data_IF_152109891415
#
_entry.id   IF_152109891415
#
_cell.length_a   1.000
_cell.length_b   1.000
_cell.length_c   1.000
_cell.angle_alpha   90.00
_cell.angle_beta   90.00
_cell.angle_gamma   90.00
#
_symmetry.space_group_name_H-M   'P 1'
#
loop_
_entity.id
_entity.type
_entity.pdbx_description
1 polymer ?
#
# COMPACT_ATOMS: atom_id res chain seq x y z
N UNK A 1 25.70 -14.97 18.74
CA UNK A 1 27.14 -14.73 17.51
C UNK A 1 25.79 -14.62 16.68
N UNK A 2 26.04 -12.90 16.91
CA UNK A 2 25.74 -12.04 15.52
C UNK A 2 25.40 -11.98 14.23
N UNK A 3 25.05 -12.92 13.55
CA UNK A 3 25.15 -13.20 12.47
C UNK A 3 25.46 -11.85 11.52
N UNK A 4 26.43 -11.59 10.89
CA UNK A 4 26.44 -10.16 9.65
C UNK A 4 25.21 -10.46 8.69
N UNK A 5 24.41 -9.78 8.57
CA UNK A 5 23.36 -9.69 7.31
C UNK A 5 24.21 -9.64 5.88
N UNK A 6 25.22 -8.78 6.46
CA UNK A 6 25.77 -8.92 4.62
C UNK A 6 26.25 -10.12 4.07
N UNK A 7 26.38 -11.11 4.77
CA UNK A 7 26.42 -12.88 4.93
C UNK A 7 25.19 -13.86 4.50
N UNK A 8 25.50 -14.62 3.83
CA UNK A 8 24.15 -15.53 3.73
C UNK A 8 24.62 -17.12 4.38
N UNK A 9 24.31 -17.83 5.13
CA UNK A 9 22.97 -17.89 5.51
C UNK A 9 23.01 -16.90 7.02
N UNK A 10 21.58 -15.82 6.59
CA UNK A 10 21.20 -15.00 7.99
C UNK A 10 20.37 -15.22 8.58
N UNK A 11 19.80 -15.16 9.59
CA UNK A 11 18.81 -15.74 10.81
C UNK A 11 18.44 -14.10 11.30
N UNK A 12 16.99 -13.89 10.74
CA UNK A 12 16.59 -12.42 10.97
C UNK A 12 15.98 -12.69 12.62
N UNK A 13 15.27 -13.71 12.98
CA UNK A 13 14.53 -14.27 13.76
C UNK A 13 15.37 -15.40 14.66
N UNK A 14 16.05 -15.52 15.48
CA UNK A 14 16.75 -16.75 16.09
C UNK A 14 15.49 -17.79 17.02
N UNK A 15 15.45 -18.96 15.73
CA UNK A 15 15.20 -20.43 15.84
C UNK A 15 13.59 -20.26 14.77
N UNK A 16 13.23 -19.02 13.81
CA UNK A 16 12.68 -19.41 13.36
C UNK A 16 12.95 -19.40 11.40
N UNK A 17 12.86 -20.24 10.96
CA UNK A 17 13.02 -20.77 9.86
C UNK A 17 12.29 -20.28 8.47
N UNK A 18 10.93 -19.63 9.31
CA UNK A 18 10.40 -18.56 7.93
C UNK A 18 11.13 -17.49 7.59
N UNK A 19 11.98 -17.13 8.62
CA UNK A 19 12.93 -15.76 8.46
C UNK A 19 14.37 -16.49 8.55
N UNK A 20 14.61 -16.94 7.85
CA UNK A 20 16.43 -17.68 7.63
C UNK A 20 16.34 -16.82 6.27
N UNK A 21 17.27 -16.30 5.35
CA UNK A 21 17.73 -15.97 4.31
C UNK A 21 19.04 -16.85 4.06
N UNK A 22 18.66 -17.19 2.94
CA UNK A 22 18.28 -16.39 1.22
C UNK A 22 17.04 -16.82 1.22
N UNK A 23 16.20 -17.65 1.99
CA UNK A 23 15.01 -18.58 2.05
C UNK A 23 14.16 -17.86 2.11
N UNK A 24 13.91 -16.61 2.85
CA UNK A 24 12.82 -15.92 3.59
C UNK A 24 12.37 -15.19 2.26
N UNK A 25 13.18 -14.67 1.15
CA UNK A 25 13.20 -13.62 -0.43
C UNK A 25 12.53 -15.00 -0.85
N UNK A 26 12.70 -15.94 -0.88
CA UNK A 26 12.22 -16.94 -2.23
C UNK A 26 11.14 -17.50 -1.92
N UNK A 27 10.54 -18.26 -2.83
CA UNK A 27 8.88 -18.52 -2.67
C UNK A 27 8.62 -19.39 -1.46
N UNK A 28 7.52 -19.06 -0.86
CA UNK A 28 7.08 -19.98 0.25
C UNK A 28 6.22 -20.96 -0.43
N UNK A 29 6.65 -21.93 -0.49
CA UNK A 29 5.38 -23.11 -1.28
C UNK A 29 4.51 -23.80 -0.35
N UNK A 30 4.36 -23.61 0.78
CA UNK A 30 3.04 -23.80 1.60
C UNK A 30 2.27 -23.19 1.82
N UNK A 31 2.81 -21.63 1.42
CA UNK A 31 2.18 -20.47 1.77
C UNK A 31 0.90 -20.38 0.67
N UNK A 32 -0.39 -20.17 0.79
CA UNK A 32 -1.58 -19.78 -0.27
C UNK A 32 -1.44 -18.14 -0.88
N UNK A 33 -0.77 -17.30 -0.34
CA UNK A 33 -0.18 -15.85 -0.90
C UNK A 33 0.94 -15.67 -0.39
N UNK A 34 2.03 -14.72 -1.75
CA UNK A 34 3.18 -14.27 -1.15
C UNK A 34 3.30 -13.32 -2.04
N UNK A 35 3.68 -12.23 -1.24
CA UNK A 35 3.79 -11.09 -1.69
C UNK A 35 5.22 -9.74 -1.61
N UNK A 36 5.81 -9.91 -2.87
CA UNK A 36 6.76 -9.17 -3.41
C UNK A 36 6.33 -8.07 -3.47
N UNK A 37 7.00 -7.00 -2.73
CA UNK A 37 6.70 -5.85 -3.06
C UNK A 37 7.95 -4.64 -2.63
N UNK A 38 8.33 -3.89 -3.63
CA UNK A 38 9.28 -3.13 -3.63
C UNK A 38 8.81 -1.45 -3.87
N UNK A 39 8.66 -0.57 -3.83
CA UNK A 39 9.07 1.28 -4.00
C UNK A 39 9.94 2.16 -3.56
N UNK A 40 9.80 3.05 -4.14
CA UNK A 40 10.84 4.17 -3.69
C UNK A 40 10.93 5.50 -4.58
N UNK A 41 11.37 6.54 -4.55
CA UNK A 41 11.82 7.48 -4.68
C UNK A 41 13.30 7.38 -5.49
N UNK A 42 13.12 8.13 -6.76
CA UNK A 42 14.16 8.64 -7.78
C UNK A 42 14.56 9.72 -8.36
N UNK A 43 15.44 10.18 -8.64
CA UNK A 43 15.92 11.19 -9.13
C UNK A 43 16.98 11.21 -10.06
N UNK A 44 16.26 11.85 -11.53
CA UNK A 44 16.47 11.76 -12.41
C UNK A 44 17.68 12.81 -12.84
N UNK A 45 18.92 12.43 -13.68
CA UNK A 45 19.99 13.38 -14.05
C UNK A 45 19.69 14.86 -14.86
N UNK A 46 18.66 15.15 -15.33
CA UNK A 46 17.57 15.83 -15.77
C UNK A 46 17.07 16.72 -14.88
N UNK A 47 17.26 16.43 -13.47
CA UNK A 47 16.85 17.13 -12.05
C UNK A 47 15.12 17.01 -11.77
N UNK A 48 14.74 15.97 -12.85
CA UNK A 48 13.53 15.03 -11.98
C UNK A 48 12.92 14.53 -11.26
N UNK A 49 11.77 14.76 -10.27
CA UNK A 49 11.97 13.48 -9.72
C UNK A 49 10.79 12.43 -9.95
N UNK A 50 11.10 11.16 -9.52
CA UNK A 50 10.20 10.16 -9.87
C UNK A 50 9.58 9.38 -7.96
N UNK A 51 8.59 8.52 -8.33
CA UNK A 51 8.39 7.69 -7.68
C UNK A 51 7.89 6.33 -8.54
N UNK A 52 8.18 4.92 -7.81
CA UNK A 52 7.87 3.74 -8.35
C UNK A 52 7.35 2.95 -7.00
N UNK A 53 6.48 2.05 -7.59
CA UNK A 53 6.26 0.78 -6.92
C UNK A 53 5.97 -0.22 -7.99
N UNK A 54 5.97 -1.66 -7.13
CA UNK A 54 5.79 -3.34 -7.70
C UNK A 54 5.52 -3.92 -6.50
N UNK A 55 4.62 -4.49 -7.28
CA UNK A 55 4.31 -5.66 -6.71
C UNK A 55 3.76 -7.43 -7.52
N UNK A 56 4.54 -7.90 -7.14
CA UNK A 56 4.40 -9.82 -7.51
C UNK A 56 3.68 -10.23 -6.35
N UNK A 57 2.46 -10.91 -6.92
CA UNK A 57 1.88 -12.09 -5.92
C UNK A 57 1.01 -12.90 -6.16
N UNK A 58 1.72 -13.87 -5.44
CA UNK A 58 1.19 -15.31 -5.64
C UNK A 58 -0.25 -15.63 -4.99
N UNK A 59 -1.33 -15.65 -5.63
CA UNK A 59 -2.40 -16.23 -4.79
C UNK A 59 -3.06 -17.62 -4.97
N UNK A 60 -3.02 -18.47 -4.68
CA UNK A 60 -3.46 -19.88 -4.84
C UNK A 60 -4.18 -20.45 -4.04
N UNK A 61 -5.46 -19.91 -3.66
CA UNK A 61 -6.49 -20.77 -2.97
C UNK A 61 -6.85 -22.08 -3.02
N UNK A 62 -6.58 -23.03 -1.83
CA UNK A 62 -6.93 -24.34 -1.94
C UNK A 62 -6.17 -25.06 -2.77
N UNK A 63 -4.61 -23.91 -3.34
CA UNK A 63 -3.50 -24.71 -4.18
C UNK A 63 -4.13 -24.79 -5.26
N UNK A 64 -5.04 -24.72 -5.79
CA UNK A 64 -5.59 -25.46 -7.11
C UNK A 64 -5.77 -24.28 -8.15
N UNK A 65 -6.64 -23.01 -7.36
CA UNK A 65 -6.91 -22.11 -8.21
C UNK A 65 -5.36 -21.20 -8.56
N UNK A 66 -5.58 -20.82 -9.57
CA UNK A 66 -3.95 -19.59 -9.70
C UNK A 66 -4.72 -18.27 -10.06
N UNK A 67 -4.40 -17.08 -9.00
CA UNK A 67 -4.82 -15.95 -9.60
C UNK A 67 -3.59 -14.73 -9.01
N UNK A 68 -2.49 -15.35 -9.79
CA UNK A 68 -1.06 -14.28 -9.69
C UNK A 68 -1.64 -13.68 -10.05
N UNK A 69 -0.72 -12.22 -9.29
CA UNK A 69 -0.92 -11.20 -10.75
C UNK A 69 0.49 -10.29 -10.02
N UNK A 70 0.96 -9.52 -11.29
CA UNK A 70 1.67 -8.40 -10.80
C UNK A 70 1.43 -6.35 -11.42
N UNK A 71 1.91 -5.92 -10.51
CA UNK A 71 1.49 -4.64 -10.64
C UNK A 71 2.67 -3.66 -10.81
N UNK A 72 2.56 -2.43 -11.49
CA UNK A 72 3.44 -1.94 -11.18
C UNK A 72 2.98 -0.08 -11.79
N UNK A 73 3.95 0.80 -10.87
CA UNK A 73 3.45 2.25 -11.28
C UNK A 73 4.86 2.84 -11.15
N UNK A 74 4.61 4.21 -12.30
CA UNK A 74 5.38 5.35 -12.16
C UNK A 74 4.64 6.70 -11.50
N UNK A 75 4.97 7.10 -11.24
CA UNK A 75 4.61 8.77 -10.28
C UNK A 75 5.43 10.02 -10.92
N UNK A 76 5.21 10.64 -11.11
CA UNK A 76 6.17 11.82 -11.51
C UNK A 76 5.69 12.60 -10.64
N UNK A 77 6.61 12.82 -9.82
CA UNK A 77 6.41 13.96 -8.48
C UNK A 77 6.34 15.58 -8.96
N UNK A 78 7.50 15.74 -9.58
CA UNK A 78 7.22 17.10 -10.22
C UNK A 78 6.03 18.17 -10.48
N UNK A 79 4.99 17.01 -11.49
CA UNK A 79 3.60 16.95 -12.66
C UNK A 79 2.37 16.79 -11.59
N UNK A 80 2.98 15.74 -10.90
CA UNK A 80 2.11 14.58 -10.13
C UNK A 80 0.89 13.99 -11.19
N UNK A 81 1.92 13.39 -11.52
CA UNK A 81 0.85 12.51 -13.40
C UNK A 81 1.51 10.91 -12.52
N UNK A 82 0.80 10.14 -12.98
CA UNK A 82 1.00 8.64 -12.55
C UNK A 82 0.47 7.70 -13.77
N UNK A 83 1.15 6.54 -13.94
CA UNK A 83 0.49 5.50 -15.20
C UNK A 83 0.80 4.09 -13.96
N UNK A 84 0.31 3.42 -14.10
CA UNK A 84 -0.41 1.96 -13.61
C UNK A 84 -0.65 1.03 -14.50
N UNK A 85 0.05 -0.01 -14.04
CA UNK A 85 -0.37 -1.47 -14.95
C UNK A 85 -0.63 -2.47 -13.83
N UNK A 86 -1.79 -3.61 -14.45
CA UNK A 86 -2.00 -4.39 -13.43
C UNK A 86 -1.99 -5.42 -14.43
N UNK A 87 -1.66 -6.68 -14.34
CA UNK A 87 -1.94 -7.98 -15.16
C UNK A 87 -2.53 -9.51 -14.28
N UNK A 88 -3.11 -10.33 -14.70
CA UNK A 88 -3.70 -11.61 -13.99
C UNK A 88 -3.40 -12.62 -14.58
N UNK A 89 -3.27 -13.56 -14.00
CA UNK A 89 -3.03 -14.98 -14.06
C UNK A 89 -4.23 -15.43 -13.41
N UNK A 90 -5.19 -15.49 -14.32
CA UNK A 90 -6.46 -16.01 -13.75
C UNK A 90 -7.86 -16.81 -14.14
N UNK A 91 -8.43 -17.58 -13.77
CA UNK A 91 -9.71 -18.23 -14.61
C UNK A 91 -10.13 -17.56 -14.82
N UNK A 92 -10.47 -17.13 -16.64
CA UNK A 92 -10.98 -18.75 -16.92
C UNK A 92 -9.64 -18.97 -18.18
N UNK A 93 -8.81 -17.83 -18.18
CA UNK A 93 -7.82 -17.19 -19.21
C UNK A 93 -6.87 -18.55 -19.23
N UNK A 94 -6.22 -18.64 -17.77
CA UNK A 94 -5.16 -20.04 -17.63
C UNK A 94 -5.71 -21.27 -17.09
N UNK A 95 -6.96 -21.43 -17.83
CA UNK A 95 -7.14 -22.83 -17.75
C UNK A 95 -7.79 -23.57 -18.80
N UNK A 96 -7.23 -22.16 -20.05
CA UNK A 96 -7.30 -22.95 -21.58
C UNK A 96 -6.45 -23.97 -21.73
N UNK A 97 -6.61 -24.80 -22.49
CA UNK A 97 -5.28 -25.93 -23.56
C UNK A 97 -4.44 -25.34 -23.69
N UNK A 98 -3.32 -25.46 -23.25
CA UNK A 98 -1.94 -24.95 -23.45
C UNK A 98 -1.45 -23.66 -22.68
N UNK A 99 -2.14 -22.79 -21.87
CA UNK A 99 -2.13 -21.69 -21.25
C UNK A 99 -0.48 -21.83 -20.42
N UNK A 100 0.42 -20.81 -20.11
CA UNK A 100 1.40 -21.14 -18.94
C UNK A 100 1.21 -20.07 -18.41
N UNK A 101 1.79 -20.78 -16.93
CA UNK A 101 1.81 -19.39 -15.79
C UNK A 101 2.60 -18.62 -15.97
N UNK A 102 2.05 -17.20 -15.30
CA UNK A 102 2.54 -16.07 -15.93
C UNK A 102 3.61 -15.76 -15.21
N UNK A 103 3.60 -16.82 -13.51
CA UNK A 103 4.61 -16.11 -12.95
C UNK A 103 5.29 -17.31 -12.78
N UNK A 104 6.52 -16.97 -12.31
CA UNK A 104 7.56 -18.02 -11.99
C UNK A 104 8.65 -17.33 -10.61
N UNK A 105 8.61 -18.13 -9.60
CA UNK A 105 9.09 -18.11 -8.50
C UNK A 105 10.34 -19.27 -8.21
N UNK A 106 11.63 -18.85 -7.58
CA UNK A 106 12.42 -19.84 -7.29
C UNK A 106 12.25 -19.76 -5.52
N UNK A 107 12.45 -20.85 -4.98
CA UNK A 107 12.44 -21.75 -3.85
C UNK A 107 14.23 -20.99 -3.20
N UNK A 108 14.07 -20.66 -1.89
CA UNK A 108 15.94 -20.83 -1.48
C UNK A 108 16.16 -19.34 -1.55
N UNK A 109 15.96 -18.47 -2.36
CA UNK A 109 16.23 -17.31 -2.82
C UNK A 109 15.33 -16.85 -3.79
N UNK A 110 15.25 -15.41 -3.73
CA UNK A 110 14.84 -14.46 -4.84
C UNK A 110 14.80 -14.48 -6.16
N UNK A 111 14.24 -15.06 -6.91
CA UNK A 111 14.59 -15.17 -8.36
C UNK A 111 12.55 -14.96 -9.29
N UNK A 112 12.43 -14.18 -9.30
CA UNK A 112 10.59 -13.75 -10.14
C UNK A 112 10.80 -13.51 -11.30
N UNK A 113 9.82 -14.01 -11.78
CA UNK A 113 9.58 -13.37 -13.62
C UNK A 113 8.25 -13.94 -13.58
N UNK A 114 7.01 -12.53 -14.03
CA UNK A 114 6.06 -12.54 -14.39
C UNK A 114 6.13 -11.86 -16.30
N UNK A 115 5.27 -12.78 -17.04
CA UNK A 115 5.00 -13.03 -18.46
C UNK A 115 3.83 -12.03 -18.54
N UNK A 116 3.55 -11.01 -18.80
CA UNK A 116 2.61 -10.35 -19.45
C UNK A 116 2.03 -9.28 -21.03
N UNK A 117 0.87 -9.08 -21.28
CA UNK A 117 0.89 -8.66 -22.39
C UNK A 117 1.85 -7.64 -22.97
N UNK A 118 2.69 -6.77 -21.73
CA UNK A 118 3.25 -5.56 -21.97
C UNK A 118 5.55 -6.18 -22.01
N UNK A 119 5.25 -7.78 -21.85
CA UNK A 119 6.77 -7.88 -21.96
C UNK A 119 6.52 -8.45 -20.30
N UNK A 120 8.05 -9.32 -20.08
CA UNK A 120 8.27 -9.98 -18.76
C UNK A 120 9.19 -8.77 -17.61
N UNK A 121 8.25 -8.70 -16.71
CA UNK A 121 8.53 -8.55 -15.60
C UNK A 121 9.37 -9.49 -14.50
N UNK A 122 10.92 -8.44 -14.16
CA UNK A 122 11.44 -9.81 -13.36
C UNK A 122 12.13 -9.15 -11.99
N UNK A 123 12.44 -10.11 -10.82
CA UNK A 123 13.23 -9.37 -9.72
C UNK A 123 13.92 -10.50 -9.13
N UNK A 124 15.52 -10.34 -9.20
CA UNK A 124 16.17 -11.53 -9.18
C UNK A 124 17.64 -11.07 -8.42
N UNK A 125 18.04 -11.73 -7.55
CA UNK A 125 19.07 -11.85 -6.39
C UNK A 125 20.09 -11.63 -7.60
N UNK A 126 21.14 -11.07 -7.32
CA UNK A 126 22.60 -10.94 -8.19
C UNK A 126 23.65 -12.13 -7.70
N UNK A 127 24.56 -12.02 -8.51
CA UNK A 127 25.63 -12.90 -8.00
C UNK A 127 27.17 -12.33 -8.37
N UNK A 128 27.92 -13.28 -7.27
CA UNK A 128 29.23 -12.68 -7.57
C UNK A 128 30.00 -13.33 -8.41
N UNK A 129 31.12 -12.81 -9.40
CA UNK A 129 31.80 -14.11 -10.49
C UNK A 129 32.05 -15.31 -9.74
N UNK A 130 31.63 -15.73 -9.05
CA UNK A 130 31.62 -17.02 -8.56
C UNK A 130 29.92 -18.05 -8.45
N UNK A 131 29.46 -17.37 -9.02
CA UNK A 131 27.97 -17.55 -9.03
C UNK A 131 27.43 -17.46 -7.79
N UNK A 132 27.92 -17.20 -6.78
CA UNK A 132 27.30 -16.52 -5.56
C UNK A 132 26.14 -16.21 -5.29
N UNK A 133 25.15 -15.98 -3.76
CA UNK A 133 24.57 -15.11 -4.30
C UNK A 133 25.28 -13.74 -3.30
N UNK A 134 24.82 -12.40 -3.94
CA UNK A 134 25.39 -11.40 -3.10
C UNK A 134 23.96 -10.86 -2.08
N UNK A 135 24.00 -10.74 -0.85
CA UNK A 135 22.88 -11.02 -0.03
C UNK A 135 22.37 -9.57 -0.10
N UNK A 136 20.93 -9.83 -0.68
CA UNK A 136 19.77 -8.55 -0.72
C UNK A 136 20.07 -8.17 -1.72
N UNK A 137 21.71 -8.26 -3.12
CA UNK A 137 21.47 -7.13 -4.16
C UNK A 137 20.81 -7.66 -5.42
N UNK A 138 19.75 -7.16 -5.63
CA UNK A 138 18.85 -7.43 -6.85
C UNK A 138 19.18 -6.36 -8.10
N UNK A 139 18.62 -7.54 -8.90
CA UNK A 139 18.18 -6.67 -10.83
C UNK A 139 17.09 -7.10 -10.46
N UNK A 140 15.88 -5.51 -10.86
CA UNK A 140 15.08 -5.42 -10.83
C UNK A 140 14.16 -4.38 -12.09
N UNK A 141 13.33 -5.71 -12.76
CA UNK A 141 13.17 -5.14 -14.32
C UNK A 141 11.85 -4.94 -14.44
N UNK A 142 10.48 -3.76 -14.94
CA UNK A 142 9.83 -4.02 -14.42
C UNK A 142 9.05 -3.52 -16.36
N UNK A 143 8.24 -3.48 -16.58
CA UNK A 143 7.47 -3.51 -17.75
C UNK A 143 5.66 -3.22 -18.04
N UNK A 144 5.22 -2.26 -18.35
CA UNK A 144 3.82 -1.88 -18.03
C UNK A 144 3.60 -1.22 -19.34
N UNK A 145 2.39 -0.74 -19.31
CA UNK A 145 1.14 0.41 -19.69
C UNK A 145 0.54 1.11 -19.37
N UNK A 146 0.51 2.40 -19.39
CA UNK A 146 -0.55 3.43 -18.43
C UNK A 146 -1.84 3.16 -19.05
N UNK A 147 -2.58 4.26 -18.63
CA UNK A 147 -4.05 4.14 -18.67
C UNK A 147 -4.73 5.05 -19.87
N UNK A 148 -3.64 5.47 -20.79
CA UNK A 148 -3.41 6.55 -21.64
C UNK A 148 -2.43 5.75 -22.76
N UNK A 149 -2.07 4.12 -22.70
CA UNK A 149 -1.60 3.40 -23.85
C UNK A 149 -0.17 3.38 -23.86
N UNK A 150 0.66 4.64 -22.85
CA UNK A 150 2.20 4.52 -22.99
C UNK A 150 2.89 3.88 -22.17
N UNK A 151 3.98 2.78 -23.13
CA UNK A 151 4.38 1.93 -22.16
C UNK A 151 5.80 2.67 -21.34
N UNK A 152 5.53 1.51 -20.18
CA UNK A 152 6.11 2.07 -18.74
C UNK A 152 7.58 1.10 -18.98
N UNK A 153 8.90 1.42 -18.90
CA UNK A 153 9.88 0.60 -17.97
C UNK A 153 10.44 0.81 -17.04
N UNK A 154 11.15 0.19 -16.25
CA UNK A 154 12.14 0.43 -15.27
C UNK A 154 12.91 -0.52 -14.92
N UNK A 155 14.19 -0.22 -15.37
CA UNK A 155 15.58 -1.13 -15.15
C UNK A 155 16.28 -0.68 -13.76
N UNK A 156 16.62 -1.74 -12.57
CA UNK A 156 17.15 -0.42 -11.35
C UNK A 156 18.32 -2.61 -11.16
N UNK A 157 19.21 -1.96 -10.93
CA UNK A 157 20.21 -2.08 -9.80
C UNK A 157 19.85 -1.90 -8.31
N UNK A 158 19.78 -2.75 -7.14
CA UNK A 158 19.01 -2.46 -6.09
C UNK A 158 20.09 -3.08 -5.12
N UNK A 159 20.64 -2.54 -4.23
CA UNK A 159 21.48 -2.81 -3.14
C UNK A 159 21.32 -2.26 -1.49
N UNK A 160 20.17 -3.06 -0.37
CA UNK A 160 20.05 -2.19 0.79
C UNK A 160 21.14 -1.88 1.42
N UNK A 161 20.84 -0.65 1.74
CA UNK A 161 21.94 -0.13 3.21
C UNK A 161 21.63 -0.30 5.03
N UNK A 162 20.87 -1.47 4.87
CA UNK A 162 20.20 -1.20 6.02
C UNK A 162 19.50 -3.02 6.01
N UNK A 163 19.90 -4.04 7.30
CA UNK A 163 19.56 -4.43 7.55
C UNK A 163 17.51 -5.27 7.47
N UNK A 164 17.67 -6.45 6.96
CA UNK A 164 16.21 -6.32 6.96
C UNK A 164 15.52 -6.76 8.47
N UNK A 165 14.45 -5.74 8.68
CA UNK A 165 13.41 -5.47 10.29
C UNK A 165 12.05 -6.49 9.81
N UNK A 166 12.05 -7.20 11.02
CA UNK A 166 10.78 -8.16 11.66
C UNK A 166 9.77 -6.92 11.79
N UNK A 167 8.34 -7.27 11.18
CA UNK A 167 7.33 -6.16 11.34
C UNK A 167 7.01 -6.83 12.94
N UNK A 168 6.81 -5.41 13.61
CA UNK A 168 6.33 -5.81 14.93
C UNK A 168 7.62 -5.43 15.82
N UNK A 169 8.83 -5.53 15.31
CA UNK A 169 10.20 -5.99 16.18
C UNK A 169 10.27 -7.34 16.76
N UNK A 170 11.18 -7.19 18.19
CA UNK A 170 11.08 -8.02 18.60
C UNK A 170 9.37 -8.64 19.45
N UNK A 171 8.58 -7.76 19.57
CA UNK A 171 6.95 -8.15 19.90
C UNK A 171 6.30 -8.80 19.36
N UNK A 172 6.78 -8.96 17.99
CA UNK A 172 5.84 -9.53 17.16
C UNK A 172 6.89 -11.30 16.57
N UNK A 173 8.30 -10.77 16.12
CA UNK A 173 9.05 -11.24 15.56
C UNK A 173 8.70 -11.49 14.00
N UNK A 174 8.01 -10.84 13.54
CA UNK A 174 7.97 -10.39 12.02
C UNK A 174 6.24 -11.60 11.81
N UNK A 175 6.11 -12.60 12.83
CA UNK A 175 4.77 -12.91 12.64
C UNK A 175 3.79 -12.56 13.56
N UNK A 176 2.97 -12.29 12.60
CA UNK A 176 1.25 -11.43 12.92
C UNK A 176 0.32 -12.00 12.21
N UNK A 177 -0.97 -10.83 12.55
CA UNK A 177 -2.16 -11.11 12.45
C UNK A 177 -2.62 -10.40 11.36
N UNK A 178 -2.88 -10.86 10.22
CA UNK A 178 -2.85 -9.79 9.16
C UNK A 178 -4.11 -10.37 8.36
N UNK A 179 -4.99 -9.49 8.01
CA UNK A 179 -6.46 -9.79 7.15
C UNK A 179 -7.21 -10.85 8.02
N UNK A 180 -7.09 -11.21 9.26
CA UNK A 180 -7.65 -11.87 10.32
C UNK A 180 -7.22 -13.50 10.28
N UNK A 181 -6.01 -13.57 9.71
CA UNK A 181 -5.03 -14.87 9.28
C UNK A 181 -4.16 -14.92 10.52
N UNK A 182 -3.67 -15.91 11.40
CA UNK A 182 -2.54 -15.96 12.33
C UNK A 182 -2.00 -16.66 11.46
N UNK A 183 -0.52 -15.98 11.79
CA UNK A 183 0.47 -17.30 10.88
C UNK A 183 1.11 -16.80 9.71
N UNK A 184 1.02 -14.90 9.53
CA UNK A 184 0.97 -14.48 9.02
C UNK A 184 2.52 -13.87 8.82
N UNK A 185 3.64 -13.74 8.37
CA UNK A 185 4.93 -13.76 8.56
C UNK A 185 5.14 -12.16 7.75
N UNK A 186 5.94 -11.46 8.22
CA UNK A 186 6.15 -10.27 7.23
C UNK A 186 7.35 -9.98 8.06
N UNK A 187 8.54 -9.16 7.11
CA UNK A 187 9.48 -8.40 7.01
C UNK A 187 9.72 -7.25 6.14
N UNK A 188 9.96 -6.17 6.24
CA UNK A 188 10.64 -4.89 5.93
C UNK A 188 11.98 -5.01 5.41
N UNK A 189 12.91 -4.29 4.53
CA UNK A 189 13.74 -3.75 4.79
C UNK A 189 14.40 -2.19 3.73
N UNK A 190 15.02 -1.93 4.25
CA UNK A 190 14.58 0.09 3.66
C UNK A 190 16.78 0.43 3.50
N UNK A 191 16.19 1.50 3.11
CA UNK A 191 17.59 2.02 2.80
C UNK A 191 18.06 1.54 1.29
N UNK A 192 17.21 1.52 0.26
CA UNK A 192 17.82 1.04 -1.06
C UNK A 192 17.90 1.84 -2.03
N UNK A 193 19.61 1.30 -2.32
CA UNK A 193 20.26 1.98 -3.23
C UNK A 193 20.16 1.96 -4.39
N UNK A 194 19.77 2.58 -5.30
CA UNK A 194 18.95 2.38 -6.59
C UNK A 194 19.91 3.01 -7.92
N UNK A 195 20.20 2.46 -9.00
CA UNK A 195 20.63 3.47 -10.37
C UNK A 195 20.19 2.50 -11.43
N UNK A 196 19.57 2.93 -12.56
CA UNK A 196 19.32 2.72 -13.25
C UNK A 196 18.48 3.41 -14.66
N UNK A 197 17.58 3.01 -15.17
CA UNK A 197 17.05 3.90 -16.48
C UNK A 197 15.48 3.39 -16.36
N UNK A 198 14.42 4.52 -16.41
CA UNK A 198 13.36 4.94 -16.57
C UNK A 198 12.87 5.26 -17.89
N UNK A 199 12.17 4.94 -18.47
CA UNK A 199 11.01 5.00 -19.75
C UNK A 199 9.68 5.08 -19.43
N UNK A 200 8.87 6.12 -19.87
CA UNK A 200 7.35 6.34 -19.74
C UNK A 200 7.47 7.02 -21.00
N UNK A 201 6.40 6.08 -21.95
CA UNK A 201 6.16 7.06 -22.96
C UNK A 201 7.58 7.38 -23.87
N UNK A 202 7.85 8.74 -23.85
CA UNK A 202 8.78 9.42 -24.68
C UNK A 202 9.82 9.96 -23.60
N UNK A 203 9.82 9.68 -22.71
CA UNK A 203 10.51 10.16 -21.47
C UNK A 203 11.28 8.98 -21.13
N UNK A 204 12.85 9.45 -21.11
CA UNK A 204 13.63 8.57 -20.86
C UNK A 204 14.63 8.80 -20.12
N UNK A 205 15.41 8.47 -18.74
CA UNK A 205 16.19 8.97 -17.95
C UNK A 205 16.80 8.21 -17.35
N UNK A 206 18.25 8.62 -16.96
CA UNK A 206 19.20 8.06 -15.97
C UNK A 206 18.46 8.17 -14.76
N UNK A 207 18.66 7.41 -13.97
CA UNK A 207 17.94 7.82 -12.42
C UNK A 207 18.60 7.11 -11.41
N UNK A 208 18.32 7.80 -10.25
CA UNK A 208 18.68 7.25 -8.89
C UNK A 208 18.17 7.39 -7.31
N UNK A 209 18.87 6.17 -7.02
CA UNK A 209 17.82 6.92 -5.15
C UNK A 209 18.38 6.49 -4.56
N UNK A 210 17.52 6.35 -2.93
CA UNK A 210 18.01 6.07 -1.76
C UNK A 210 17.00 6.06 -0.67
N UNK A 211 15.96 6.36 -1.31
CA UNK A 211 14.44 6.47 -0.64
C UNK A 211 13.93 5.08 -1.14
N UNK A 212 13.82 3.73 -0.49
CA UNK A 212 13.02 3.13 -0.97
C UNK A 212 12.36 1.68 0.09
N UNK A 213 12.26 0.83 -0.30
CA UNK A 213 11.69 -0.24 0.95
C UNK A 213 10.88 -1.18 0.26
N UNK A 214 11.98 -2.76 0.59
CA UNK A 214 11.24 -3.89 -0.09
C UNK A 214 10.48 -4.42 1.39
N UNK A 215 8.89 -4.87 0.88
CA UNK A 215 8.07 -5.50 1.85
C UNK A 215 7.81 -6.59 1.22
N UNK A 216 8.03 -7.90 2.42
CA UNK A 216 7.86 -9.48 2.66
C UNK A 216 6.97 -9.37 3.19
N UNK A 217 5.76 -10.40 2.42
CA UNK A 217 4.68 -10.87 3.48
C UNK A 217 4.23 -11.77 2.11
N UNK A 218 3.56 -13.30 3.53
CA UNK A 218 3.56 -14.73 3.02
C UNK A 218 2.26 -15.04 3.77
N UNK A 219 1.15 -15.77 3.93
CA UNK A 219 0.07 -15.90 4.42
C UNK A 219 -0.42 -17.14 4.26
N UNK A 220 -0.90 -17.82 5.25
CA UNK A 220 -1.41 -19.43 5.05
C UNK A 220 -2.57 -19.87 4.16
N UNK A 221 -3.27 -18.66 4.16
CA UNK A 221 -4.29 -18.64 3.43
C UNK A 221 -4.35 -17.53 2.43
N UNK A 222 -5.16 -17.62 1.07
CA UNK A 222 -5.46 -16.44 0.12
C UNK A 222 -5.41 -15.15 1.25
N UNK A 223 -4.91 -13.79 0.79
CA UNK A 223 -4.64 -12.67 1.24
C UNK A 223 -6.39 -11.93 0.96
N UNK A 224 -6.72 -12.31 0.08
CA UNK A 224 -8.07 -11.52 -0.34
C UNK A 224 -9.34 -11.83 0.13
N UNK A 225 -9.51 -12.71 1.31
CA UNK A 225 -10.34 -13.05 1.86
C UNK A 225 -10.41 -14.58 2.79
N UNK A 226 -9.39 -14.89 2.45
CA UNK A 226 -9.00 -16.57 3.22
C UNK A 226 -9.45 -16.08 4.93
N UNK A 227 -8.86 -15.24 5.25
CA UNK A 227 -9.67 -15.10 6.88
C UNK A 227 -10.66 -14.29 7.42
N UNK A 228 -11.52 -14.19 5.86
CA UNK A 228 -12.95 -13.78 5.89
C UNK A 228 -13.72 -14.37 5.41
N UNK A 229 -13.87 -15.92 5.52
CA UNK A 229 -14.56 -16.33 4.65
C UNK A 229 -15.13 -16.37 3.40
N UNK A 230 -14.01 -15.65 2.73
CA UNK A 230 -14.29 -15.58 0.77
C UNK A 230 -14.53 -14.04 0.61
N UNK A 231 -14.84 -13.38 1.54
CA UNK A 231 -15.50 -11.93 1.56
C UNK A 231 -14.08 -11.19 1.57
N UNK A 232 -13.43 -10.67 -0.16
CA UNK A 232 -12.51 -9.55 0.01
C UNK A 232 -12.17 -8.23 0.61
N UNK A 233 -13.97 -7.84 0.37
CA UNK A 233 -14.18 -6.27 1.07
C UNK A 233 -14.60 -6.34 3.06
N UNK A 234 -14.34 -7.47 3.28
CA UNK A 234 -15.06 -8.34 5.10
C UNK A 234 -13.54 -7.40 5.96
N UNK A 235 -11.93 -6.98 5.30
CA UNK A 235 -10.95 -6.50 6.11
C UNK A 235 -10.34 -5.42 4.89
N UNK A 236 -9.84 -4.63 6.05
CA UNK A 236 -9.10 -3.76 5.12
C UNK A 236 -7.87 -3.20 6.12
N UNK A 237 -6.71 -2.38 5.18
CA UNK A 237 -6.26 -2.00 6.01
C UNK A 237 -5.30 -0.55 5.18
N UNK A 238 -4.56 -0.14 6.35
CA UNK A 238 -3.34 0.53 5.70
C UNK A 238 -2.17 0.40 6.01
N UNK A 239 -1.40 0.44 5.34
CA UNK A 239 0.39 0.33 5.56
C UNK A 239 0.76 1.32 5.04
N UNK A 240 1.91 2.31 5.82
CA UNK A 240 2.49 3.41 5.36
C UNK A 240 3.87 3.13 5.97
N UNK A 241 5.28 3.18 4.87
CA UNK A 241 6.59 2.95 4.95
C UNK A 241 6.73 4.47 4.64
N UNK A 242 7.30 4.88 5.91
CA UNK A 242 8.29 6.29 5.65
C UNK A 242 9.84 6.26 6.13
N UNK A 243 10.50 7.54 4.98
CA UNK A 243 11.88 7.09 5.59
C UNK A 243 11.82 8.70 5.42
N UNK A 244 12.50 9.63 7.16
CA UNK A 244 12.49 10.53 7.37
C UNK A 244 14.09 10.92 7.00
N UNK A 245 14.33 11.78 6.88
CA UNK A 245 15.52 13.03 6.30
C UNK A 245 16.50 12.97 7.67
N UNK A 246 16.39 12.65 8.73
CA UNK A 246 17.03 12.08 10.62
C UNK A 246 17.67 10.37 10.15
N UNK A 247 16.99 9.48 9.30
CA UNK A 247 17.51 7.77 9.10
C UNK A 247 16.75 7.61 9.57
N UNK A 248 15.74 7.81 10.60
CA UNK A 248 14.74 6.50 11.32
C UNK A 248 13.63 6.22 10.02
N UNK A 249 13.78 4.94 9.97
CA UNK A 249 12.30 4.38 8.79
C UNK A 249 11.46 3.67 9.97
N UNK A 250 10.00 4.18 9.31
CA UNK A 250 8.91 3.40 9.82
C UNK A 250 7.99 2.82 8.82
N UNK A 251 7.72 1.39 9.41
CA UNK A 251 6.32 0.53 8.97
C UNK A 251 5.39 1.11 10.50
N UNK A 252 4.00 1.61 9.27
CA UNK A 252 2.86 1.64 9.95
C UNK A 252 2.22 0.71 9.56
N UNK A 253 1.10 0.09 10.35
CA UNK A 253 0.10 -0.75 9.80
C UNK A 253 -0.98 -0.87 11.07
N UNK A 254 -2.32 0.04 9.80
CA UNK A 254 -3.83 -0.39 10.58
C UNK A 254 -4.33 -1.84 9.72
N UNK A 255 -5.61 -1.72 10.59
CA UNK A 255 -6.59 -3.00 10.24
C UNK A 255 -7.81 -2.91 10.41
N UNK A 256 -8.81 -2.49 9.84
CA UNK A 256 -9.99 -2.37 10.12
C UNK A 256 -11.08 -3.79 9.30
N UNK A 257 -12.08 -4.16 10.81
CA UNK A 257 -13.37 -5.06 10.62
C UNK A 257 -14.49 -4.34 10.18
N UNK A 258 -14.53 -4.54 7.91
CA UNK A 258 -15.45 -3.91 7.63
C UNK A 258 -17.17 -4.45 7.76
N UNK A 259 -17.12 -5.48 8.84
CA UNK A 259 -18.28 -5.95 8.69
C UNK A 259 -18.47 -5.78 10.62
N UNK A 260 -17.78 -5.04 10.83
CA UNK A 260 -17.92 -4.52 12.39
C UNK A 260 -17.96 -3.03 12.34
N UNK A 261 -18.85 -1.88 11.24
CA UNK A 261 -18.24 -0.65 11.49
C UNK A 261 -17.07 0.14 11.44
N UNK A 262 -15.85 -0.24 10.74
CA UNK A 262 -14.78 -0.24 10.12
C UNK A 262 -13.92 -0.22 11.47
N UNK A 263 -14.25 -1.36 12.35
CA UNK A 263 -13.73 -1.65 13.58
C UNK A 263 -12.06 -1.96 13.47
N UNK A 264 -11.26 -0.92 14.63
CA UNK A 264 -9.61 -1.10 14.47
C UNK A 264 -9.51 -2.68 14.83
N UNK A 265 -8.54 -3.49 14.09
CA UNK A 265 -8.45 -4.78 14.66
C UNK A 265 -6.85 -4.86 15.79
N UNK A 266 -6.81 -5.60 16.80
CA UNK A 266 -5.42 -5.93 17.50
C UNK A 266 -4.34 -5.28 16.59
N UNK A 267 -3.97 -6.20 15.78
CA UNK A 267 -2.36 -5.70 15.36
C UNK A 267 -2.65 -4.82 14.46
N UNK A 268 -2.51 -3.51 15.45
CA UNK A 268 -2.09 -2.02 14.30
C UNK A 268 -1.30 -1.43 15.50
N UNK A 269 -0.09 -0.70 14.53
CA UNK A 269 1.07 -0.51 15.10
C UNK A 269 1.85 -0.03 14.28
N UNK A 270 2.69 0.47 14.57
CA UNK A 270 4.37 0.82 14.14
C UNK A 270 5.74 0.10 14.56
N UNK A 271 6.67 -0.31 13.11
CA UNK A 271 7.98 -0.48 13.55
C UNK A 271 9.10 0.61 13.00
N UNK A 272 9.37 0.76 14.14
CA UNK A 272 11.00 2.04 13.67
C UNK A 272 11.82 1.23 13.52
N UNK A 273 12.46 1.50 12.37
CA UNK A 273 13.93 0.97 12.35
C UNK A 273 15.25 2.21 12.35
N UNK A 274 16.18 1.83 12.87
CA UNK A 274 17.66 2.94 12.90
C UNK A 274 18.38 2.83 11.97
N UNK A 275 19.13 4.05 11.86
CA UNK A 275 20.46 3.92 11.17
C UNK A 275 21.75 3.52 11.44
N UNK A 276 21.87 3.53 12.86
CA UNK A 276 22.49 2.82 13.86
C UNK A 276 22.56 1.34 13.94
N UNK A 277 23.03 0.40 13.58
CA UNK A 277 22.68 -0.72 13.31
C UNK A 277 23.19 -1.22 14.57
N UNK A 278 23.49 -0.48 15.68
CA UNK A 278 23.23 -1.57 17.30
C UNK A 278 22.21 -0.81 17.97
N UNK A 279 21.37 -0.02 17.22
CA UNK A 279 20.00 -0.02 17.55
C UNK A 279 19.56 -0.99 17.27
N UNK A 280 18.74 -1.53 18.05
CA UNK A 280 17.44 -2.67 17.70
C UNK A 280 16.25 -2.02 16.96
N UNK A 281 15.47 -2.48 16.21
CA UNK A 281 14.04 -2.16 15.91
C UNK A 281 13.11 -1.90 16.99
N UNK A 282 12.35 -0.97 16.89
CA UNK A 282 11.20 -1.01 18.25
C UNK A 282 10.15 -0.99 17.73
N UNK A 283 8.83 -1.36 18.49
CA UNK A 283 7.43 -1.82 18.25
C UNK A 283 6.61 -0.52 19.21
N UNK A 284 5.84 0.23 18.59
CA UNK A 284 4.89 0.70 19.63
C UNK A 284 3.05 0.42 19.07
N UNK A 285 2.58 0.52 19.89
CA UNK A 285 1.14 -0.01 19.33
C UNK A 285 -0.18 1.10 19.50
N UNK A 286 0.75 2.38 20.21
CA UNK A 286 -0.52 3.69 20.48
C UNK A 286 -0.58 4.55 19.23
N UNK A 287 -0.73 3.86 17.92
CA UNK A 287 -0.42 4.55 17.02
C UNK A 287 -1.79 5.25 16.16
N UNK A 288 -2.10 6.65 17.04
CA UNK A 288 -3.81 7.46 16.31
C UNK A 288 -3.15 7.82 15.18
N UNK A 289 -4.30 7.75 14.00
CA UNK A 289 -4.22 8.56 12.70
C UNK A 289 -5.86 8.87 12.55
N UNK A 290 -5.75 10.24 12.31
CA UNK A 290 -7.12 11.24 12.36
C UNK A 290 -6.87 11.52 10.31
N UNK A 291 -7.79 11.72 9.74
CA UNK A 291 -8.47 11.27 8.57
C UNK A 291 -8.50 13.18 8.54
N UNK A 292 -7.94 13.70 7.35
CA UNK A 292 -7.87 14.85 7.19
C UNK A 292 -8.65 15.46 5.96
N UNK A 293 -8.93 14.27 4.86
CA UNK A 293 -9.54 14.78 3.90
C UNK A 293 -9.67 13.29 3.00
N UNK A 294 -10.51 13.23 2.36
CA UNK A 294 -10.99 12.09 1.59
C UNK A 294 -10.78 12.37 0.16
N UNK A 295 -10.13 11.25 -0.78
CA UNK A 295 -10.52 11.61 -2.44
C UNK A 295 -11.58 10.37 -2.81
N UNK A 296 -11.99 10.62 -3.95
CA UNK A 296 -12.70 9.84 -4.75
C UNK A 296 -12.21 8.82 -5.51
N UNK A 297 -12.51 7.50 -5.86
CA UNK A 297 -12.08 6.31 -6.61
C UNK A 297 -12.08 7.03 -8.14
N UNK A 298 -10.55 6.78 -8.52
CA UNK A 298 -10.65 7.20 -9.83
C UNK A 298 -11.23 6.26 -11.43
N UNK A 299 -12.25 7.24 -12.05
CA UNK A 299 -13.25 6.23 -12.97
C UNK A 299 -12.05 5.56 -13.99
N UNK A 300 -10.98 6.19 -14.20
CA UNK A 300 -10.10 5.49 -14.87
C UNK A 300 -9.36 4.09 -15.12
N UNK A 301 -9.54 3.53 -13.31
CA UNK A 301 -8.98 2.87 -12.89
C UNK A 301 -10.03 1.51 -12.22
N UNK A 302 -10.19 0.52 -12.66
CA UNK A 302 -11.43 -0.81 -12.24
C UNK A 302 -10.72 -1.63 -11.78
N UNK A 303 -11.47 -2.06 -10.60
CA UNK A 303 -10.83 -3.31 -9.64
C UNK A 303 -10.95 -4.17 -10.24
N UNK A 304 -10.87 -5.14 -10.13
CA UNK A 304 -11.11 -6.53 -10.76
C UNK A 304 -12.57 -7.79 -10.21
N UNK A 305 -12.63 -7.49 -8.76
CA UNK A 305 -13.87 -7.76 -8.39
C UNK A 305 -14.88 -6.30 -8.50
N UNK A 306 -16.22 -6.33 -8.95
CA UNK A 306 -17.24 -5.36 -9.33
C UNK A 306 -17.58 -4.58 -7.80
N UNK A 307 -17.29 -3.40 -8.40
CA UNK A 307 -17.46 -2.46 -6.49
C UNK A 307 -18.89 -2.81 -6.65
N UNK A 308 -18.99 -2.53 -5.15
CA UNK A 308 -20.78 -2.55 -4.39
C UNK A 308 -21.19 -1.01 -4.81
N UNK A 309 -20.40 0.00 -4.84
CA UNK A 309 -21.62 1.32 -5.03
C UNK A 309 -20.68 1.96 -5.81
N UNK A 310 -21.15 2.98 -7.10
CA UNK A 310 -20.49 3.57 -7.46
C UNK A 310 -19.27 4.95 -6.73
N UNK A 311 -20.07 5.20 -6.28
CA UNK A 311 -19.21 6.36 -5.20
C UNK A 311 -18.47 5.64 -4.43
N UNK A 312 -16.97 5.79 -4.14
CA UNK A 312 -16.43 5.14 -2.61
C UNK A 312 -15.26 5.77 -2.50
N UNK A 313 -14.73 6.32 -1.58
CA UNK A 313 -13.71 7.54 -0.88
C UNK A 313 -12.59 6.77 -0.62
N UNK A 314 -11.68 7.16 -0.97
CA UNK A 314 -10.23 7.00 0.02
C UNK A 314 -9.44 8.06 1.17
N UNK A 315 -9.12 7.11 2.27
CA UNK A 315 -8.72 7.98 3.21
C UNK A 315 -7.06 8.78 2.45
N UNK A 316 -7.27 10.40 2.70
CA UNK A 316 -6.12 11.30 1.95
C UNK A 316 -5.28 11.96 2.60
N UNK A 317 -4.97 12.95 3.07
CA UNK A 317 -4.32 14.03 3.95
C UNK A 317 -4.62 13.34 5.45
N UNK A 318 -3.64 13.20 6.20
CA UNK A 318 -3.70 12.91 7.65
C UNK A 318 -2.65 13.02 8.73
N UNK A 319 -3.43 13.05 9.88
CA UNK A 319 -2.16 13.38 10.90
C UNK A 319 -1.76 11.78 11.57
N UNK A 320 -0.50 11.38 12.02
CA UNK A 320 -0.46 10.56 12.85
C UNK A 320 0.38 10.80 14.07
N UNK A 321 0.09 10.32 15.24
CA UNK A 321 0.53 10.25 16.68
C UNK A 321 0.34 9.21 16.90
N UNK A 322 1.51 9.16 17.85
CA UNK A 322 2.36 8.26 18.91
C UNK A 322 3.36 8.69 19.46
N UNK A 323 2.55 8.66 20.95
CA UNK A 323 3.13 9.01 22.28
C UNK A 323 4.55 8.34 22.76
N UNK A 324 4.61 6.75 22.74
CA UNK A 324 5.66 6.36 22.72
C UNK A 324 6.88 6.59 22.00
N UNK A 325 6.87 6.74 21.32
CA UNK A 325 7.94 7.34 19.91
C UNK A 325 8.05 9.06 19.71
N UNK A 326 6.66 9.56 20.73
CA UNK A 326 6.72 11.00 20.36
C UNK A 326 6.37 11.56 19.31
N UNK A 327 6.42 11.14 18.26
CA UNK A 327 5.56 11.06 16.52
C UNK A 327 4.38 12.00 17.33
N UNK A 328 4.48 13.00 16.01
CA UNK A 328 3.59 13.93 15.78
C UNK A 328 3.60 14.26 13.99
N UNK A 329 3.15 13.61 13.17
CA UNK A 329 3.46 14.26 11.81
C UNK A 329 2.00 14.21 11.04
N UNK A 330 2.01 15.27 9.90
CA UNK A 330 0.74 15.21 9.12
C UNK A 330 1.61 14.90 7.67
N UNK A 331 0.78 14.10 6.55
CA UNK A 331 1.23 13.79 5.86
C UNK A 331 -0.03 13.71 4.58
N UNK A 332 0.91 14.43 3.61
CA UNK A 332 0.19 14.98 2.18
C UNK A 332 0.72 14.07 1.16
N UNK A 333 -0.47 13.69 0.19
CA UNK A 333 -0.07 12.81 -1.37
C UNK A 333 0.84 13.73 -2.31
N UNK A 334 1.66 13.44 -2.54
CA UNK A 334 2.26 14.06 -3.95
C UNK A 334 2.08 13.91 -5.19
N UNK A 335 0.45 12.31 -5.38
CA UNK A 335 0.12 12.30 -6.66
C UNK A 335 -1.17 12.52 -6.22
N UNK A 336 -2.22 13.21 -6.50
CA UNK A 336 -4.03 12.58 -6.38
C UNK A 336 -4.64 10.87 -6.89
N UNK A 337 -5.03 10.58 -5.66
CA UNK A 337 -6.56 9.29 -6.38
C UNK A 337 -5.06 8.39 -6.81
N UNK A 338 -3.85 7.66 -6.69
CA UNK A 338 -3.18 6.42 -7.35
C UNK A 338 -3.75 5.47 -6.92
N UNK A 339 -4.79 4.86 -7.33
CA UNK A 339 -5.62 3.80 -7.53
C UNK A 339 -5.09 2.87 -8.76
N UNK A 340 -4.87 1.67 -8.18
CA UNK A 340 -4.38 0.18 -8.91
C UNK A 340 -5.39 -1.13 -9.31
N UNK A 341 -5.20 -1.24 -10.06
CA UNK A 341 -6.17 -3.19 -11.04
C UNK A 341 -6.30 -3.67 -10.39
N UNK A 342 -5.70 -3.78 -8.64
CA UNK A 342 -5.77 -4.64 -7.62
C UNK A 342 -7.11 -5.14 -7.84
N UNK A 343 -7.56 -6.60 -6.43
CA UNK A 343 -8.78 -6.94 -6.69
C UNK A 343 -10.07 -6.65 -5.70
N UNK A 344 -9.74 -5.72 -5.09
CA UNK A 344 -10.61 -4.35 -4.59
C UNK A 344 -10.18 -2.77 -4.79
N UNK A 345 -10.62 -1.81 -4.60
CA UNK A 345 -10.43 -0.68 -4.35
C UNK A 345 -8.93 -0.87 -3.10
N UNK A 346 -8.08 -0.30 -4.09
CA UNK A 346 -6.73 -0.09 -3.40
C UNK A 346 -6.21 0.98 -3.89
N UNK A 347 -5.00 1.68 -3.48
CA UNK A 347 -4.40 3.31 -3.47
C UNK A 347 -3.54 2.86 -2.90
N UNK A 348 -2.35 3.44 -3.50
CA UNK A 348 -0.75 3.63 -2.90
C UNK A 348 -0.33 4.27 -3.91
N UNK A 349 0.42 5.15 -3.24
CA UNK A 349 1.18 6.32 -3.64
C UNK A 349 1.90 6.85 -2.72
N UNK A 350 2.79 7.46 -3.53
CA UNK A 350 3.79 8.73 -2.83
C UNK A 350 3.63 9.97 -2.02
N UNK A 351 4.06 9.97 -0.78
CA UNK A 351 3.39 10.83 0.36
C UNK A 351 4.86 11.73 0.66
N UNK A 352 4.45 13.46 1.37
CA UNK A 352 5.55 13.66 1.93
C UNK A 352 5.37 14.07 3.42
N UNK A 353 5.94 13.33 4.27
CA UNK A 353 5.54 13.52 5.95
C UNK A 353 5.97 15.11 6.47
N UNK A 354 5.85 15.63 7.48
CA UNK A 354 6.13 16.81 8.13
C UNK A 354 6.10 16.52 9.65
N UNK A 355 6.51 16.82 10.28
CA UNK A 355 6.61 17.19 11.97
C UNK A 355 7.35 16.75 12.78
N UNK A 356 7.11 15.93 14.38
CA UNK A 356 8.37 15.52 14.92
C UNK A 356 8.07 14.20 15.38
N UNK A 357 9.38 13.95 15.67
CA UNK A 357 9.66 12.44 15.90
C UNK A 357 10.60 12.43 17.12
N UNK A 358 10.54 12.11 18.22
CA UNK A 358 11.06 12.40 19.78
C UNK A 358 11.00 14.25 20.05
N UNK A 359 10.49 14.95 19.90
CA UNK A 359 10.42 16.34 19.77
C UNK A 359 11.00 16.88 18.93
N UNK A 360 11.70 16.17 18.05
CA UNK A 360 12.73 17.04 17.18
C UNK A 360 12.24 17.06 15.69
N UNK A 361 11.99 18.26 14.62
CA UNK A 361 11.84 18.31 13.44
C UNK A 361 12.39 16.99 12.44
N UNK A 362 10.86 16.44 11.81
CA UNK A 362 11.80 15.50 10.75
C UNK A 362 10.36 16.24 9.36
N UNK A 363 11.22 15.55 8.18
CA UNK A 363 10.69 15.43 6.84
C UNK A 363 11.02 14.36 6.70
N UNK A 364 9.82 13.36 5.85
CA UNK A 364 10.25 12.19 5.52
C UNK A 364 9.52 11.80 3.88
N UNK A 365 10.10 10.74 2.81
CA UNK A 365 9.63 10.54 1.90
C UNK A 365 8.48 8.89 2.01
N UNK A 366 7.91 8.88 1.55
CA UNK A 366 7.29 7.68 2.00
C UNK A 366 6.08 7.14 0.73
N UNK A 367 5.34 5.93 1.48
CA UNK A 367 4.41 5.37 0.49
C UNK A 367 3.51 5.01 1.45
N UNK A 368 2.04 5.32 1.21
CA UNK A 368 0.99 5.04 2.22
C UNK A 368 0.03 4.01 0.75
N UNK A 369 -0.26 2.79 1.44
CA UNK A 369 -1.58 1.88 0.96
C UNK A 369 -2.28 1.76 2.02
N UNK A 370 -3.56 1.44 1.09
CA UNK A 370 -4.56 1.75 1.51
C UNK A 370 -5.96 1.25 0.39
N UNK A 371 -6.78 0.14 1.38
CA UNK A 371 -8.16 -0.76 0.84
C UNK A 371 -9.26 -0.25 1.72
N UNK A 372 -9.17 0.69 2.67
CA UNK A 372 -10.53 1.11 3.21
C UNK A 372 -10.97 1.98 1.90
N UNK A 373 -11.95 1.39 1.42
CA UNK A 373 -12.68 2.31 0.50
C UNK A 373 -14.11 2.88 1.00
N UNK A 374 -14.42 3.74 1.30
CA UNK A 374 -15.70 4.49 2.33
C UNK A 374 -16.88 4.42 1.11
N UNK A 375 -17.79 3.68 1.20
CA UNK A 375 -19.31 3.63 0.23
C UNK A 375 -20.33 3.80 0.68
N UNK A 376 -20.50 2.95 2.04
CA UNK A 376 -21.87 3.03 2.71
C UNK A 376 -22.12 4.22 2.99
N UNK A 377 -23.97 4.21 3.66
CA UNK A 377 -24.20 5.78 4.13
C UNK A 377 -23.16 6.45 5.11
N UNK A 378 -23.10 5.73 6.12
CA UNK A 378 -22.77 6.12 7.45
C UNK A 378 -21.21 6.60 7.26
N UNK A 379 -20.54 5.38 6.22
CA UNK A 379 -19.45 6.24 5.87
C UNK A 379 -19.38 7.04 5.11
N UNK A 380 -20.00 7.53 3.80
CA UNK A 380 -20.69 8.60 3.24
C UNK A 380 -20.68 10.02 4.23
N UNK A 381 -21.02 9.88 4.48
CA UNK A 381 -21.24 10.39 6.47
C UNK A 381 -19.96 11.22 6.99
N UNK A 382 -19.16 10.45 7.11
CA UNK A 382 -17.90 10.58 7.74
C UNK A 382 -16.94 11.32 6.73
N UNK A 383 -17.21 11.11 5.47
CA UNK A 383 -16.90 11.76 4.45
C UNK A 383 -17.14 12.97 4.62
N UNK A 384 -18.15 13.16 4.85
CA UNK A 384 -18.96 14.91 4.55
C UNK A 384 -19.12 15.36 5.63
N UNK A 385 -18.63 14.74 6.65
CA UNK A 385 -17.92 15.19 8.25
C UNK A 385 -16.96 16.05 7.93
N UNK A 386 -15.96 15.33 7.66
CA UNK A 386 -14.82 15.65 7.56
C UNK A 386 -14.13 16.51 7.24
N UNK A 387 -14.77 16.48 5.63
CA UNK A 387 -14.11 17.65 4.58
C UNK A 387 -14.83 18.57 4.91
N UNK A 388 -16.08 19.13 5.23
CA UNK A 388 -16.84 19.92 5.89
C UNK A 388 -16.11 20.41 6.64
N UNK A 389 -15.38 19.99 8.05
CA UNK A 389 -15.03 19.75 8.93
C UNK A 389 -13.42 20.82 9.02
N UNK A 390 -12.96 20.21 7.79
CA UNK A 390 -11.37 21.18 7.22
C UNK A 390 -11.26 21.55 5.62
N UNK A 391 -13.00 22.25 5.58
CA UNK A 391 -12.95 23.26 5.01
C UNK A 391 -12.10 24.65 4.78
N UNK A 392 -11.33 24.82 3.82
CA UNK A 392 -11.21 26.82 3.94
C UNK A 392 -11.27 27.32 2.85
N UNK A 393 -11.81 28.31 2.68
CA UNK A 393 -12.47 28.90 3.94
C UNK A 393 -13.59 28.06 4.51
N UNK A 394 -13.70 28.04 6.10
CA UNK A 394 -14.72 27.61 7.16
C UNK A 394 -16.22 27.48 6.08
N UNK A 395 -16.55 26.40 6.36
CA UNK A 395 -18.53 26.82 5.75
C UNK A 395 -19.32 26.64 7.40
N UNK A 396 -19.93 27.40 8.08
CA UNK A 396 -20.34 27.14 9.21
C UNK A 396 -21.95 26.03 8.95
N UNK A 397 -22.97 26.41 8.02
CA UNK A 397 -23.63 26.08 7.11
C UNK A 397 -23.93 24.91 6.86
N UNK A 398 -22.49 24.25 6.37
CA UNK A 398 -22.44 23.13 5.88
C UNK A 398 -21.78 22.21 7.12
N UNK A 399 -21.11 22.85 8.13
CA UNK A 399 -21.04 22.25 9.32
C UNK A 399 -22.08 22.11 10.15
N UNK A 400 -23.18 23.06 10.28
CA UNK A 400 -24.44 22.88 10.50
C UNK A 400 -25.08 21.55 10.29
N UNK A 401 -25.32 21.27 9.10
CA UNK A 401 -25.82 20.03 7.86
C UNK A 401 -25.34 19.28 8.15
N UNK A 402 -23.85 18.93 8.39
CA UNK A 402 -23.55 17.93 8.30
C UNK A 402 -23.40 17.71 10.23
N UNK A 403 -23.99 18.03 11.20
CA UNK A 403 -23.60 17.78 12.37
C UNK A 403 -25.49 17.06 13.15
N UNK A 404 -26.27 17.70 11.70
CA UNK A 404 -27.70 17.22 11.68
C UNK A 404 -27.90 15.95 10.94
N UNK A 405 -27.00 16.04 9.34
CA UNK A 405 -27.00 14.12 9.05
C UNK A 405 -26.73 13.63 9.40
N UNK A 406 -25.46 13.15 10.72
CA UNK A 406 -24.82 12.66 11.29
C UNK A 406 -26.22 11.54 12.22
N UNK A 407 -26.38 12.56 13.24
CA UNK A 407 -27.43 11.49 13.73
C UNK A 407 -28.67 10.94 13.29
N UNK A 408 -29.18 11.53 12.07
CA UNK A 408 -30.63 10.91 11.09
C UNK A 408 -29.61 9.77 10.86
N UNK A 409 -28.71 9.54 10.04
CA UNK A 409 -28.05 8.27 9.63
C UNK A 409 -27.65 7.17 11.00
N UNK A 410 -27.43 7.75 11.93
CA UNK A 410 -26.92 6.54 12.63
C UNK A 410 -28.00 6.43 13.00
N UNK A 411 -29.10 6.72 13.27
CA UNK A 411 -30.54 5.91 14.01
C UNK A 411 -31.31 5.70 12.67
N UNK A 412 -30.54 5.65 11.50
CA UNK A 412 -31.65 4.74 10.34
C UNK A 412 -32.56 5.62 9.63
N UNK A 413 -32.47 7.06 10.11
CA UNK A 413 -33.76 7.80 9.22
C UNK A 413 -33.07 8.54 7.93
N UNK A 414 -33.19 7.67 6.94
CA UNK A 414 -32.83 7.89 5.95
C UNK A 414 -33.30 8.97 5.20
N UNK A 415 -34.95 8.91 5.62
CA UNK A 415 -35.47 9.70 4.05
C UNK A 415 -35.75 11.57 5.18
N UNK A 416 -35.24 11.05 5.90
CA UNK A 416 -35.15 12.81 6.44
C UNK A 416 -33.80 12.95 6.48
N UNK A 417 -32.73 12.61 6.82
CA UNK A 417 -31.30 12.99 5.88
C UNK A 417 -31.41 13.43 4.48
N UNK A 418 -32.29 12.62 3.57
CA UNK A 418 -32.71 12.84 2.30
C UNK A 418 -33.06 14.12 2.07
N UNK A 419 -34.18 14.58 2.76
CA UNK A 419 -34.94 15.27 2.66
C UNK A 419 -33.77 17.15 3.26
N UNK A 420 -33.29 16.59 4.30
CA UNK A 420 -32.46 17.38 4.86
C UNK A 420 -31.41 18.11 3.76
N UNK A 421 -30.92 17.32 3.22
CA UNK A 421 -29.31 17.54 2.26
C UNK A 421 -29.73 18.15 0.84
N UNK A 422 -30.95 17.66 0.35
CA UNK A 422 -31.69 18.35 -0.78
C UNK A 422 -32.21 19.92 -0.37
N UNK A 423 -32.79 20.26 0.76
CA UNK A 423 -33.03 21.21 1.34
C UNK A 423 -31.49 22.55 1.35
N UNK A 424 -30.69 21.48 1.22
CA UNK A 424 -29.36 22.48 1.56
C UNK A 424 -28.94 23.74 0.61
N UNK A 425 -28.61 24.88 0.87
CA UNK A 425 -28.09 25.45 -0.12
C UNK A 425 -27.00 25.27 -1.53
N UNK A 426 -26.99 25.76 -2.14
CA UNK A 426 -26.66 25.44 -3.62
C UNK A 426 -24.44 25.54 -2.88
N UNK A 427 -24.00 24.10 -3.34
CA UNK A 427 -22.69 24.48 -2.61
C UNK A 427 -21.68 25.13 -3.94
N UNK A 428 -20.50 25.57 -3.68
CA UNK A 428 -19.84 26.01 -4.97
C UNK A 428 -18.87 25.28 -5.06
N UNK A 429 -18.10 24.63 -3.78
CA UNK A 429 -17.10 24.14 -3.77
C UNK A 429 -17.71 22.33 -4.30
N UNK A 430 -16.91 21.99 -6.15
CA UNK A 430 -17.35 20.91 -6.69
C UNK A 430 -17.14 19.65 -5.89
N UNK A 431 -16.41 19.67 -5.42
CA UNK A 431 -15.96 18.16 -4.40
C UNK A 431 -16.86 18.47 -3.17
N UNK A 432 -17.61 18.97 -2.58
CA UNK A 432 -18.45 18.88 -1.42
C UNK A 432 -19.96 18.59 -2.44
N UNK A 433 -20.32 19.37 -3.47
CA UNK A 433 -21.12 18.76 -4.14
C UNK A 433 -21.57 17.47 -4.63
N UNK A 434 -20.28 17.03 -5.26
CA UNK A 434 -20.30 15.94 -5.79
C UNK A 434 -20.05 14.82 -4.42
N UNK A 435 -19.70 15.38 -3.21
CA UNK A 435 -20.21 14.07 -1.74
C UNK A 435 -21.68 14.16 -1.09
N UNK A 436 -22.51 15.52 -1.57
CA UNK A 436 -23.89 15.38 -1.23
C UNK A 436 -24.44 14.48 -2.02
N UNK A 437 -24.50 14.88 -3.59
CA UNK A 437 -25.25 14.38 -4.48
C UNK A 437 -24.23 12.65 -4.38
N UNK A 438 -23.17 11.68 -4.27
CA UNK A 438 -22.64 10.83 -3.81
C UNK A 438 -23.86 9.77 -2.62
N UNK A 439 -23.57 11.29 -1.56
CA UNK A 439 -24.62 10.84 -0.52
C UNK A 439 -25.87 10.47 -0.39
N UNK A 440 -26.38 11.59 -0.81
CA UNK A 440 -28.52 11.28 -1.57
C UNK A 440 -28.45 10.08 -2.03
N UNK A 441 -27.94 9.90 -3.28
CA UNK A 441 -28.18 8.74 -3.97
C UNK A 441 -27.84 7.75 -3.12
N UNK A 442 -26.68 7.25 -2.45
CA UNK A 442 -26.65 6.22 -1.48
C UNK A 442 -28.20 6.36 -0.48
N UNK A 443 -28.58 7.02 0.72
CA UNK A 443 -29.42 7.36 1.12
C UNK A 443 -30.65 6.99 0.66
N UNK A 444 -30.72 6.88 -0.68
CA UNK A 444 -32.08 6.91 -1.45
C UNK A 444 -32.06 5.48 -2.09
N UNK A 445 -31.46 4.97 -2.15
CA UNK A 445 -31.42 3.28 -3.00
C UNK A 445 -32.44 2.19 -2.47
N UNK A 446 -32.72 2.40 -1.28
CA UNK A 446 -33.40 1.91 -0.25
C UNK A 446 -34.81 2.32 0.07
N UNK A 447 -35.68 2.96 -0.75
CA UNK A 447 -37.21 3.45 -0.35
C UNK A 447 -37.76 2.41 -0.91
#
# INVERSE_FOLDING_TARGET
MDSDWRTYPFRLVPGDPQLDFPAAEGEHADQESDTWFIAGQLDAESGRSFAFLTIFNKNRPGGTIVADFYTMALFDLDTGDYGTYTDYDMPPANMEPGAQRKLTMAPGYLDLSYHSGAGTASWSACRDGDGKLLPYTYRVSLVGEDHSGRPMRLDLAVTPTRAPTPVGASTYNGKIVCFGQSDTYSYFQTGMAMTGTLRWGDVVEQVSGSGGHVDRQWFPKYAGGGGSGGDPRARSHEWRTINFDNGVDLSIWRQFDRTNGNALQPFTGVTASYPDPATPPDCAEDVEVTIHSYVRWPDAVRPLVRPVAPARYMPDRHRIRCATLQLDIVGEPLVAAPAHGLPIEYMVGPYRYQGTLWGKPVTGFAFNERSLALYRDWELVEVLATTVANASPPAPELQMLADRVVPLVAAGRRGEAVELLRGAAPVENGALATILEDLIAVLSEQN
#
